data_IF_545367996853
#
_entry.id   IF_545367996853
#
_cell.length_a   1.000
_cell.length_b   1.000
_cell.length_c   1.000
_cell.angle_alpha   90.00
_cell.angle_beta   90.00
_cell.angle_gamma   90.00
#
_symmetry.space_group_name_H-M   'P 1'
#
loop_
_entity.id
_entity.type
_entity.pdbx_description
1 polymer ?
#
# COMPACT_ATOMS: atom_id res chain seq x y z
N UNK A 1 -19.37 -9.89 1.82
CA UNK A 1 -19.38 -8.95 1.57
C UNK A 1 -19.96 -8.08 3.25
N UNK A 2 -19.09 -8.35 3.54
CA UNK A 2 -19.13 -7.34 5.26
C UNK A 2 -17.50 -6.77 5.69
N UNK A 3 -16.85 -6.37 4.53
CA UNK A 3 -15.33 -6.03 4.93
C UNK A 3 -15.18 -4.95 4.07
N UNK A 4 -15.38 -4.45 3.64
CA UNK A 4 -15.34 -2.91 2.55
C UNK A 4 -16.49 -1.92 4.04
N UNK A 5 -17.12 -2.25 4.33
CA UNK A 5 -18.27 -0.91 5.39
C UNK A 5 -17.57 -0.92 6.90
N UNK A 6 -16.32 -1.36 7.00
CA UNK A 6 -15.26 -0.71 8.16
C UNK A 6 -14.20 0.25 7.61
N UNK A 7 -14.30 0.27 6.50
CA UNK A 7 -13.58 1.26 6.15
C UNK A 7 -13.67 2.86 6.08
N UNK A 8 -14.93 3.26 6.35
CA UNK A 8 -15.60 4.61 6.18
C UNK A 8 -16.68 4.96 7.27
N UNK A 9 -16.49 4.36 8.65
CA UNK A 9 -17.54 5.05 9.33
C UNK A 9 -16.75 6.02 10.25
N UNK A 10 -16.49 6.93 9.96
CA UNK A 10 -16.87 8.58 11.27
C UNK A 10 -17.50 8.59 12.30
N UNK A 11 -17.52 8.22 13.21
CA UNK A 11 -18.27 8.31 14.35
C UNK A 11 -17.61 9.69 15.23
N UNK A 12 -18.71 10.14 15.89
CA UNK A 12 -17.96 11.68 16.61
C UNK A 12 -17.11 11.21 17.94
N UNK A 13 -16.08 11.82 18.58
CA UNK A 13 -15.28 12.19 19.09
C UNK A 13 -15.70 11.76 20.55
N UNK A 14 -15.50 10.10 21.30
CA UNK A 14 -15.59 10.66 22.81
C UNK A 14 -13.98 11.09 23.23
N UNK A 15 -14.14 12.49 24.34
CA UNK A 15 -12.89 12.64 24.67
C UNK A 15 -12.44 11.77 25.94
N UNK A 16 -11.74 11.10 25.49
CA UNK A 16 -11.07 10.19 26.82
C UNK A 16 -9.43 10.36 27.42
N UNK A 17 -9.41 11.30 28.33
CA UNK A 17 -8.44 11.86 29.10
C UNK A 17 -6.93 11.10 28.57
N UNK A 18 -5.60 11.10 28.15
CA UNK A 18 -4.54 10.64 28.34
C UNK A 18 -4.07 10.00 29.23
N UNK A 19 -4.34 8.86 29.66
CA UNK A 19 -3.56 7.93 30.68
C UNK A 19 -2.21 7.64 30.48
N UNK A 20 -1.46 8.18 31.15
CA UNK A 20 0.07 7.63 31.12
C UNK A 20 0.74 7.08 30.20
N UNK A 21 0.99 7.71 28.74
CA UNK A 21 1.99 7.40 27.70
C UNK A 21 3.22 6.54 28.13
N UNK A 22 3.30 5.61 29.24
CA UNK A 22 4.79 4.94 29.53
C UNK A 22 5.07 4.10 28.06
N UNK A 23 5.11 3.97 27.21
CA UNK A 23 5.65 3.17 26.13
C UNK A 23 4.94 3.64 24.91
N UNK A 24 5.23 5.45 24.64
CA UNK A 24 4.78 5.79 22.95
C UNK A 24 6.31 5.78 22.44
N UNK A 25 6.74 6.03 20.98
CA UNK A 25 7.38 6.22 20.42
C UNK A 25 7.80 7.89 20.40
N UNK A 26 8.80 8.18 21.75
CA UNK A 26 8.77 9.55 22.04
C UNK A 26 10.38 9.61 22.66
N UNK A 27 10.72 11.04 22.59
CA UNK A 27 12.07 11.05 22.59
C UNK A 27 12.80 11.24 24.26
N UNK A 28 11.44 11.39 24.71
CA UNK A 28 11.29 11.19 26.42
C UNK A 28 11.98 10.05 26.45
N UNK A 29 11.20 8.21 26.60
CA UNK A 29 11.03 7.25 26.01
C UNK A 29 12.87 7.14 25.51
N UNK A 30 13.15 7.96 24.88
CA UNK A 30 14.40 7.45 24.21
C UNK A 30 15.76 8.01 25.46
N UNK A 31 15.63 8.90 25.55
CA UNK A 31 16.50 9.68 26.56
C UNK A 31 16.62 8.92 27.64
N UNK A 32 15.55 8.46 28.37
CA UNK A 32 15.48 7.67 29.86
C UNK A 32 15.70 6.32 29.46
N UNK A 33 16.57 5.65 28.28
CA UNK A 33 16.40 4.17 27.65
C UNK A 33 17.78 3.93 26.82
N UNK A 34 18.22 5.46 27.15
CA UNK A 34 19.81 5.48 26.02
C UNK A 34 21.05 4.51 26.33
N UNK A 35 20.97 3.64 27.48
CA UNK A 35 21.85 2.75 27.91
C UNK A 35 21.47 1.30 27.32
N UNK A 36 20.04 1.01 26.53
CA UNK A 36 19.68 0.03 25.84
C UNK A 36 19.40 0.23 24.32
N UNK A 37 18.38 1.56 24.15
CA UNK A 37 18.07 1.66 23.23
C UNK A 37 19.01 3.01 22.30
N UNK A 38 19.70 2.31 21.18
CA UNK A 38 20.92 3.54 20.41
C UNK A 38 20.03 4.37 19.10
N UNK A 39 18.61 3.91 19.10
CA UNK A 39 17.74 4.77 17.99
C UNK A 39 16.59 4.03 17.76
N UNK A 40 15.90 4.16 16.21
CA UNK A 40 15.04 3.24 16.17
C UNK A 40 15.32 2.91 14.29
N UNK A 41 14.34 1.26 14.32
CA UNK A 41 14.64 0.66 12.74
C UNK A 41 13.50 1.20 12.24
N UNK A 42 13.58 1.32 11.13
CA UNK A 42 12.16 1.05 10.02
C UNK A 42 11.56 -0.14 9.72
N UNK A 43 10.22 -0.47 10.29
CA UNK A 43 9.55 -1.44 9.93
C UNK A 43 8.56 -1.15 8.55
N UNK A 44 8.79 -1.44 7.46
CA UNK A 44 7.53 -1.07 6.47
C UNK A 44 6.51 -1.78 6.27
N UNK A 45 5.60 -2.03 6.18
CA UNK A 45 4.29 -2.74 6.24
C UNK A 45 4.41 -3.70 4.66
N UNK A 46 4.71 -5.16 5.16
CA UNK A 46 4.61 -6.01 3.76
C UNK A 46 3.51 -6.56 3.35
N UNK A 47 2.73 -5.20 2.45
CA UNK A 47 1.54 -5.01 1.41
C UNK A 47 1.82 -4.95 0.39
N UNK A 48 1.29 -5.46 -0.79
CA UNK A 48 1.32 -5.06 -2.27
C UNK A 48 1.04 -3.87 -2.75
N UNK A 49 0.29 -2.73 -1.68
CA UNK A 49 0.36 -1.38 -2.20
C UNK A 49 1.36 -0.76 -1.51
N UNK A 50 2.15 -1.09 -0.64
CA UNK A 50 3.53 -0.01 0.26
C UNK A 50 4.31 0.23 -0.93
N UNK A 51 4.21 1.82 -0.61
CA UNK A 51 5.34 2.14 -1.94
C UNK A 51 6.37 1.62 -2.07
N UNK A 52 6.82 1.77 -3.01
CA UNK A 52 8.43 1.04 -3.61
C UNK A 52 9.46 1.96 -2.46
N UNK A 53 9.32 3.47 -2.70
CA UNK A 53 9.72 4.27 -1.83
C UNK A 53 9.93 3.92 -0.58
N UNK A 54 8.91 3.34 0.21
CA UNK A 54 9.02 3.37 1.63
C UNK A 54 9.56 1.57 1.25
N UNK A 55 9.30 0.74 0.98
CA UNK A 55 9.98 -0.64 0.88
C UNK A 55 11.51 -0.76 1.12
N UNK A 56 12.11 0.13 0.46
CA UNK A 56 13.62 0.13 0.14
C UNK A 56 14.03 0.58 1.45
N UNK A 57 13.56 0.93 2.53
CA UNK A 57 13.75 1.51 3.52
C UNK A 57 13.68 0.69 4.70
N UNK A 58 12.84 -0.96 4.24
CA UNK A 58 12.79 -1.96 5.01
C UNK A 58 13.94 -2.19 6.03
N UNK A 59 14.27 -2.10 7.39
CA UNK A 59 14.99 -2.60 8.13
C UNK A 59 16.27 -1.69 8.53
N UNK A 60 16.59 -0.02 7.95
CA UNK A 60 17.25 0.84 8.27
C UNK A 60 16.93 1.50 9.45
N UNK A 61 18.32 1.70 9.95
CA UNK A 61 18.57 2.25 11.10
C UNK A 61 18.80 3.53 11.42
N UNK A 62 18.38 4.27 12.09
CA UNK A 62 18.46 5.55 12.30
C UNK A 62 19.06 5.90 13.74
N UNK A 63 20.22 6.24 14.27
CA UNK A 63 20.83 6.08 15.38
C UNK A 63 20.20 7.87 16.12
N UNK A 64 19.60 7.76 16.67
CA UNK A 64 18.43 9.15 17.23
C UNK A 64 17.73 9.45 18.09
N UNK A 65 17.26 10.08 18.57
CA UNK A 65 15.83 10.39 18.46
C UNK A 65 14.70 9.89 17.70
N UNK A 66 13.36 9.62 18.01
CA UNK A 66 12.46 9.22 17.27
C UNK A 66 12.05 10.08 16.39
N UNK A 67 11.79 11.60 17.09
CA UNK A 67 11.26 12.98 16.31
C UNK A 67 12.24 13.06 15.41
N UNK A 68 13.57 12.73 15.29
CA UNK A 68 14.49 13.66 13.93
C UNK A 68 14.36 12.40 13.06
N UNK A 69 13.87 10.98 12.70
CA UNK A 69 13.70 9.98 12.21
C UNK A 69 13.20 10.64 10.51
N UNK A 70 13.92 10.40 9.51
CA UNK A 70 13.33 10.24 8.47
C UNK A 70 12.01 9.91 8.39
N UNK A 71 11.02 10.65 7.55
CA UNK A 71 9.61 10.10 7.31
C UNK A 71 9.45 9.40 6.15
N UNK A 72 9.00 8.46 5.87
CA UNK A 72 8.43 7.74 5.21
C UNK A 72 7.40 7.20 4.73
N UNK A 73 6.75 7.79 4.08
CA UNK A 73 4.86 7.20 3.02
C UNK A 73 4.43 8.10 4.98
N UNK A 74 3.17 7.30 4.88
CA UNK A 74 2.12 7.46 6.36
C UNK A 74 2.01 5.54 7.18
N UNK A 75 1.95 6.61 8.07
CA UNK A 75 1.81 5.12 9.09
C UNK A 75 0.90 3.99 8.46
N UNK A 76 0.50 3.67 8.07
CA UNK A 76 0.01 2.52 7.46
C UNK A 76 0.96 1.85 5.99
N UNK A 77 2.03 2.73 5.91
CA UNK A 77 3.01 2.18 4.86
C UNK A 77 4.66 1.80 5.88
N UNK A 78 4.32 2.08 6.94
CA UNK A 78 5.33 1.90 8.02
C UNK A 78 5.90 2.71 9.07
N UNK A 79 6.56 1.90 9.83
CA UNK A 79 6.69 2.77 11.44
C UNK A 79 7.97 2.69 11.85
N UNK A 80 8.50 3.21 12.20
CA UNK A 80 9.78 3.37 13.40
C UNK A 80 9.46 2.67 14.56
N UNK A 81 10.45 1.57 15.57
CA UNK A 81 10.08 0.92 16.37
C UNK A 81 11.39 1.30 16.89
N UNK A 82 11.64 0.90 18.37
CA UNK A 82 13.02 1.34 19.01
C UNK A 82 14.21 0.15 18.54
N UNK A 83 15.37 0.76 18.10
CA UNK A 83 16.19 -0.43 18.08
C UNK A 83 17.45 -0.81 19.16
N UNK A 84 17.28 -1.65 19.77
CA UNK A 84 18.27 -1.86 20.93
C UNK A 84 19.52 -2.25 20.70
N UNK A 85 20.41 -1.76 21.56
CA UNK A 85 21.93 -2.68 21.48
C UNK A 85 21.93 -4.35 21.32
N UNK A 86 21.55 -4.91 20.43
CA UNK A 86 21.51 -6.36 20.43
C UNK A 86 22.43 -6.63 19.65
N UNK A 87 23.73 -6.57 20.11
CA UNK A 87 24.81 -7.07 19.51
C UNK A 87 24.36 -9.02 19.49
N UNK A 88 23.89 -9.24 20.37
CA UNK A 88 23.34 -10.80 20.23
C UNK A 88 23.09 -11.15 19.14
N UNK A 89 23.23 -11.61 18.22
CA UNK A 89 22.54 -12.18 16.96
C UNK A 89 21.76 -13.46 17.40
N UNK A 90 22.23 -14.07 18.44
CA UNK A 90 21.13 -14.97 19.02
C UNK A 90 19.62 -14.44 19.27
N UNK A 91 19.19 -13.34 19.57
CA UNK A 91 18.20 -12.89 19.87
C UNK A 91 17.55 -12.17 19.28
N UNK A 92 17.88 -12.04 17.74
CA UNK A 92 17.48 -11.04 16.51
C UNK A 92 16.75 -12.27 15.81
N UNK A 93 15.55 -12.48 16.65
CA UNK A 93 14.28 -13.59 15.89
C UNK A 93 13.72 -12.34 14.38
N UNK A 94 13.83 -12.85 13.73
CA UNK A 94 13.15 -12.78 12.12
C UNK A 94 11.66 -13.27 12.67
N UNK A 95 11.24 -11.88 12.95
CA UNK A 95 9.48 -12.11 13.16
C UNK A 95 8.68 -12.58 11.93
N UNK A 96 7.96 -12.71 12.28
CA UNK A 96 6.92 -12.94 11.26
C UNK A 96 5.98 -11.65 11.16
N UNK A 97 6.11 -10.94 9.92
CA UNK A 97 5.30 -9.49 9.63
C UNK A 97 3.97 -9.99 9.13
N UNK A 98 3.07 -9.19 9.31
CA UNK A 98 2.13 -9.11 8.80
C UNK A 98 1.64 -8.81 7.07
N UNK A 99 1.29 -9.67 6.36
CA UNK A 99 1.29 -9.15 5.07
C UNK A 99 -0.21 -9.66 4.61
N UNK A 100 -0.52 -8.90 3.26
CA UNK A 100 -1.36 -9.42 2.71
C UNK A 100 -2.00 -11.00 2.30
N UNK A 101 -0.42 -11.86 2.28
CA UNK A 101 -0.19 -13.19 2.00
C UNK A 101 -0.64 -13.86 3.30
N UNK A 102 -0.69 -13.50 5.10
CA UNK A 102 -0.71 -13.96 6.07
C UNK A 102 0.37 -13.35 6.71
N UNK A 103 0.94 -13.73 8.00
CA UNK A 103 2.13 -13.89 8.70
C UNK A 103 3.28 -14.59 7.61
N UNK A 104 4.18 -13.93 7.25
CA UNK A 104 5.41 -13.79 6.63
C UNK A 104 7.08 -13.17 6.75
N UNK A 105 7.56 -14.43 6.72
CA UNK A 105 9.26 -13.47 7.02
C UNK A 105 9.56 -12.33 5.79
N UNK A 106 10.14 -11.60 6.09
CA UNK A 106 10.58 -10.40 5.32
C UNK A 106 11.36 -10.44 4.32
N UNK A 107 12.45 -11.47 4.53
CA UNK A 107 13.13 -11.79 3.75
C UNK A 107 12.74 -13.24 2.27
N UNK A 108 11.46 -13.50 2.51
CA UNK A 108 10.44 -14.33 1.76
C UNK A 108 9.63 -13.33 1.14
N UNK A 109 9.14 -12.31 1.67
CA UNK A 109 8.19 -11.82 0.56
C UNK A 109 8.81 -10.39 0.11
N UNK A 110 9.69 -9.48 1.13
CA UNK A 110 9.84 -7.93 0.61
C UNK A 110 10.79 -8.17 -0.85
N UNK A 111 11.50 -8.95 -1.36
CA UNK A 111 12.12 -8.94 -2.50
C UNK A 111 11.11 -9.07 -3.77
N UNK A 112 10.26 -9.81 -3.47
CA UNK A 112 8.73 -9.89 -4.64
C UNK A 112 8.22 -8.73 -4.37
N UNK A 113 7.84 -7.74 -3.28
CA UNK A 113 7.22 -6.39 -2.93
C UNK A 113 7.99 -5.60 -3.57
N UNK A 114 9.18 -5.47 -3.54
CA UNK A 114 10.21 -4.56 -4.26
C UNK A 114 10.08 -4.85 -5.70
N UNK A 115 10.58 -5.79 -6.35
CA UNK A 115 10.40 -5.66 -8.08
C UNK A 115 9.26 -5.73 -8.03
N UNK A 116 8.03 -6.22 -7.72
CA UNK A 116 6.56 -6.27 -8.21
C UNK A 116 6.18 -5.00 -8.03
N UNK A 117 6.63 -3.38 -7.28
CA UNK A 117 6.21 -1.81 -7.13
C UNK A 117 7.50 -1.64 -8.48
N UNK A 118 8.53 -2.12 -8.14
CA UNK A 118 9.52 -1.22 -9.54
C UNK A 118 8.52 -1.48 -10.41
N UNK A 119 7.69 -2.45 -10.90
CA UNK A 119 7.24 -2.75 -12.58
C UNK A 119 5.84 -2.28 -12.01
N UNK A 120 5.01 -2.27 -11.25
CA UNK A 120 3.92 -0.77 -11.34
C UNK A 120 4.35 0.30 -11.32
N UNK A 121 5.09 0.68 -10.18
CA UNK A 121 5.35 2.32 -10.14
C UNK A 121 6.13 2.96 -11.07
N UNK A 122 6.68 1.67 -12.42
CA UNK A 122 7.31 2.12 -13.63
C UNK A 122 6.93 2.72 -14.51
N UNK A 123 7.65 3.75 -16.07
CA UNK A 123 6.83 4.55 -16.73
C UNK A 123 6.38 3.61 -17.95
N UNK A 124 6.58 2.00 -17.96
CA UNK A 124 6.01 1.41 -18.71
C UNK A 124 4.97 1.30 -18.85
N UNK A 125 4.05 1.26 -20.17
CA UNK A 125 2.55 1.10 -20.41
C UNK A 125 2.09 -0.13 -19.83
N UNK A 126 0.30 -0.10 -19.20
CA UNK A 126 0.00 -1.04 -18.96
C UNK A 126 0.09 -2.68 -19.13
N UNK A 127 0.08 -2.56 -20.64
CA UNK A 127 -0.10 -4.00 -21.24
C UNK A 127 1.68 -4.26 -20.84
N UNK A 128 2.77 -3.65 -20.87
CA UNK A 128 3.89 -4.06 -20.77
C UNK A 128 4.42 -4.29 -19.19
N UNK A 129 3.55 -3.36 -18.86
CA UNK A 129 3.82 -3.88 -17.24
C UNK A 129 3.27 -5.40 -16.54
N UNK A 130 1.56 -5.52 -16.95
CA UNK A 130 1.14 -6.55 -16.97
C UNK A 130 2.30 -7.98 -17.54
N UNK A 131 2.77 -7.52 -18.74
CA UNK A 131 3.71 -8.79 -19.10
C UNK A 131 5.27 -9.18 -17.94
N UNK A 132 5.20 -8.22 -17.55
CA UNK A 132 6.51 -8.85 -17.07
C UNK A 132 6.07 -8.73 -15.46
N UNK A 133 4.81 -8.60 -15.06
CA UNK A 133 4.37 -8.65 -13.85
C UNK A 133 4.10 -10.62 -13.50
N UNK A 134 3.92 -11.43 -15.40
CA UNK A 134 3.67 -12.24 -15.19
C UNK A 134 5.53 -13.71 -15.31
N UNK A 135 6.14 -12.52 -15.66
CA UNK A 135 7.74 -12.55 -15.74
C UNK A 135 7.71 -12.84 -14.37
N UNK A 136 7.61 -12.08 -13.63
CA UNK A 136 7.64 -12.00 -12.01
C UNK A 136 7.77 -13.39 -11.33
N UNK A 137 6.38 -13.74 -11.47
CA UNK A 137 5.73 -14.48 -11.20
C UNK A 137 6.46 -16.18 -11.27
N UNK A 138 6.83 -16.41 -12.35
CA UNK A 138 7.55 -17.51 -12.88
C UNK A 138 9.28 -17.42 -12.60
N UNK A 139 9.93 -16.18 -11.84
CA UNK A 139 11.34 -16.19 -11.51
C UNK A 139 11.35 -17.04 -10.63
N UNK A 140 10.90 -17.58 -9.60
CA UNK A 140 11.42 -18.21 -8.52
C UNK A 140 10.23 -18.90 -8.13
N UNK A 141 10.30 -20.57 -7.32
CA UNK A 141 9.44 -20.96 -6.63
C UNK A 141 8.28 -20.24 -5.34
N UNK A 142 9.27 -19.50 -5.27
CA UNK A 142 8.58 -18.27 -4.25
C UNK A 142 7.96 -17.30 -4.66
N UNK A 143 8.03 -16.98 -5.54
CA UNK A 143 7.64 -15.83 -6.26
C UNK A 143 6.35 -16.50 -7.29
N UNK A 144 6.09 -17.53 -7.54
CA UNK A 144 4.85 -18.33 -8.28
C UNK A 144 4.14 -18.32 -6.63
N UNK A 145 4.82 -19.29 -5.51
CA UNK A 145 3.89 -19.47 -4.30
C UNK A 145 3.01 -18.21 -3.64
N UNK A 146 4.04 -17.35 -3.86
CA UNK A 146 3.66 -15.87 -3.24
C UNK A 146 2.38 -15.18 -4.45
N UNK A 147 2.45 -15.23 -5.47
CA UNK A 147 1.35 -14.99 -6.63
C UNK A 147 0.78 -15.84 -6.53
N UNK A 148 0.63 -17.13 -6.65
CA UNK A 148 -0.77 -17.61 -6.17
C UNK A 148 -1.89 -17.30 -4.67
N UNK A 149 -1.07 -17.43 -4.21
CA UNK A 149 -1.71 -16.56 -2.47
C UNK A 149 -2.57 -15.66 -3.01
N UNK A 150 -1.66 -14.21 -3.76
CA UNK A 150 -2.28 -12.85 -4.20
C UNK A 150 -3.50 -13.05 -5.36
N UNK A 151 -3.28 -14.08 -5.99
CA UNK A 151 -4.56 -14.17 -6.77
C UNK A 151 -5.48 -15.14 -6.73
N UNK A 152 -4.81 -15.77 -4.91
CA UNK A 152 -6.87 -16.59 -4.44
C UNK A 152 -7.06 -15.31 -3.56
N UNK A 153 -6.84 -14.33 -3.38
CA UNK A 153 -7.06 -13.04 -2.54
C UNK A 153 -7.77 -12.34 -3.03
N UNK A 154 -7.18 -12.06 -4.15
CA UNK A 154 -7.94 -10.48 -4.79
C UNK A 154 -8.24 -10.96 -6.42
N UNK A 155 -9.70 -11.01 -6.52
CA UNK A 155 -10.12 -11.77 -8.07
C UNK A 155 -10.01 -11.75 -8.97
N UNK A 156 -9.03 -10.31 -8.98
CA UNK A 156 -8.45 -9.90 -10.78
C UNK A 156 -7.32 -9.30 -10.37
N UNK A 157 -6.68 -10.04 -9.69
CA UNK A 157 -4.73 -9.62 -9.71
C UNK A 157 -3.97 -10.37 -10.83
N UNK A 158 -3.18 -9.51 -11.31
CA UNK A 158 -2.35 -8.27 -11.38
C UNK A 158 -3.41 -7.24 -12.04
N UNK A 159 -4.42 -7.21 -13.00
CA UNK A 159 -5.27 -5.84 -13.82
C UNK A 159 -5.35 -5.16 -13.27
N UNK A 160 -6.43 -5.17 -12.08
CA UNK A 160 -6.63 -4.21 -11.22
C UNK A 160 -6.03 -3.32 -10.86
N UNK A 161 -4.69 -3.14 -10.94
CA UNK A 161 -3.36 -2.06 -10.59
C UNK A 161 -3.62 -1.24 -11.94
N UNK A 162 -4.11 -1.64 -13.17
CA UNK A 162 -4.54 -0.87 -14.19
C UNK A 162 -5.27 0.42 -14.15
N UNK A 163 -6.39 0.10 -13.51
CA UNK A 163 -7.44 0.48 -13.10
C UNK A 163 -7.71 1.36 -11.66
N UNK A 164 -7.27 0.55 -10.81
CA UNK A 164 -7.73 1.01 -9.39
C UNK A 164 -7.26 2.83 -9.00
N UNK A 165 -6.71 3.37 -9.42
CA UNK A 165 -6.76 4.46 -9.08
C UNK A 165 -7.95 4.98 -9.63
N UNK A 166 -9.17 4.82 -11.00
CA UNK A 166 -9.68 5.68 -11.43
C UNK A 166 -11.06 5.28 -9.98
N UNK A 167 -10.97 4.30 -8.73
CA UNK A 167 -11.37 4.80 -7.88
C UNK A 167 -11.71 6.32 -6.88
N UNK A 168 -10.54 6.94 -7.16
CA UNK A 168 -10.16 8.48 -6.50
C UNK A 168 -11.18 8.78 -7.15
N UNK A 169 -12.48 8.62 -8.54
CA UNK A 169 -13.00 9.13 -8.88
C UNK A 169 -14.39 9.18 -8.14
N UNK A 170 -15.07 10.66 -8.35
CA UNK A 170 -16.60 9.93 -7.32
C UNK A 170 -17.55 9.67 -7.60
N UNK A 171 -18.01 8.30 -7.09
CA UNK A 171 -18.72 7.43 -8.08
C UNK A 171 -18.20 6.55 -8.49
N UNK A 172 -17.39 6.30 -8.64
CA UNK A 172 -16.26 5.05 -9.56
C UNK A 172 -15.81 3.85 -8.40
N UNK A 173 -16.40 2.84 -8.69
CA UNK A 173 -16.50 1.63 -7.58
C UNK A 173 -15.31 0.69 -8.60
N UNK A 174 -14.27 -0.30 -8.10
CA UNK A 174 -13.63 -1.26 -9.10
C UNK A 174 -14.26 -1.56 -10.24
N UNK A 175 -15.75 -2.17 -10.18
CA UNK A 175 -16.25 -2.66 -10.87
C UNK A 175 -16.77 -1.74 -12.40
N UNK A 176 -16.61 -0.15 -12.30
CA UNK A 176 -17.16 0.46 -12.98
C UNK A 176 -15.42 1.35 -13.44
N UNK A 177 -14.66 0.86 -12.49
CA UNK A 177 -13.47 1.35 -12.85
C UNK A 177 -12.42 0.69 -14.24
N UNK A 178 -12.62 -1.11 -14.15
CA UNK A 178 -12.79 -2.17 -14.73
C UNK A 178 -13.19 -1.23 -16.04
N UNK A 179 -14.60 -1.77 -15.95
CA UNK A 179 -15.68 -1.11 -17.34
C UNK A 179 -14.74 0.07 -17.91
N UNK A 180 -14.29 1.14 -17.66
CA UNK A 180 -13.51 2.44 -18.07
C UNK A 180 -12.05 1.54 -18.85
N UNK A 181 -11.61 0.86 -18.26
CA UNK A 181 -10.63 0.76 -18.33
C UNK A 181 -10.36 -0.70 -19.87
N UNK A 182 -11.33 -1.20 -19.69
CA UNK A 182 -11.57 -2.13 -20.92
C UNK A 182 -12.23 -1.35 -22.45
N UNK A 183 -13.25 0.14 -21.92
CA UNK A 183 -13.40 0.90 -22.85
C UNK A 183 -12.42 1.75 -23.65
N UNK A 184 -11.17 1.45 -22.87
CA UNK A 184 -9.95 2.23 -23.37
C UNK A 184 -9.33 3.51 -22.40
N UNK A 185 -9.99 3.63 -21.48
CA UNK A 185 -9.77 4.80 -21.06
C UNK A 185 -8.01 4.28 -19.91
N UNK A 186 -7.24 4.68 -19.81
CA UNK A 186 -5.57 4.80 -19.14
C UNK A 186 -5.26 5.58 -18.66
N UNK A 187 -6.21 6.47 -18.18
CA UNK A 187 -5.42 7.55 -16.92
C UNK A 187 -7.10 8.36 -16.71
N UNK A 188 -6.75 8.83 -15.25
CA UNK A 188 -7.77 9.69 -14.58
C UNK A 188 -7.90 11.07 -15.27
N UNK A 189 -6.74 11.72 -15.81
CA UNK A 189 -6.98 12.98 -16.99
C UNK A 189 -7.72 12.75 -17.86
N UNK A 190 -7.74 11.66 -18.55
CA UNK A 190 -8.53 11.07 -19.59
C UNK A 190 -9.77 11.12 -19.50
N UNK A 191 -10.42 10.56 -18.71
CA UNK A 191 -11.81 9.89 -18.45
C UNK A 191 -12.38 11.56 -17.75
N UNK A 192 -11.90 12.10 -17.17
CA UNK A 192 -11.94 13.77 -17.25
C UNK A 192 -12.33 14.39 -18.23
N UNK A 193 -11.05 14.91 -19.26
CA UNK A 193 -11.29 15.10 -20.54
C UNK A 193 -12.38 15.00 -21.41
N UNK A 194 -12.83 13.51 -20.99
CA UNK A 194 -13.85 12.83 -22.11
C UNK A 194 -15.52 13.51 -22.11
N UNK A 195 -15.90 13.22 -23.45
CA UNK A 195 -17.09 13.63 -23.02
C UNK A 195 -18.20 12.70 -22.10
N UNK A 196 -19.42 13.56 -22.08
CA UNK A 196 -20.67 12.87 -21.39
C UNK A 196 -20.93 11.89 -22.27
N UNK A 197 -20.90 11.73 -23.58
CA UNK A 197 -21.66 10.82 -24.73
C UNK A 197 -20.54 9.46 -24.44
N UNK A 198 -19.40 9.93 -24.31
CA UNK A 198 -18.30 8.88 -24.44
C UNK A 198 -18.13 7.78 -23.39
N UNK A 199 -18.83 8.63 -21.63
CA UNK A 199 -18.60 8.11 -20.55
C UNK A 199 -19.90 7.01 -20.31
N UNK A 200 -20.77 7.45 -20.94
CA UNK A 200 -22.05 6.88 -21.45
C UNK A 200 -21.92 5.65 -22.56
N UNK A 201 -20.69 5.80 -23.08
CA UNK A 201 -20.97 3.99 -23.55
C UNK A 201 -20.59 3.02 -22.82
N UNK A 202 -19.65 3.30 -21.98
CA UNK A 202 -19.34 2.40 -20.78
C UNK A 202 -20.13 1.82 -20.30
N UNK A 203 -20.55 0.22 -20.07
CA UNK A 203 -21.98 -0.29 -18.81
C UNK A 203 -21.90 0.18 -17.97
N UNK A 204 -22.69 0.57 -17.20
CA UNK A 204 -23.03 0.59 -15.92
C UNK A 204 -22.83 2.18 -15.75
N UNK A 205 -22.36 3.35 -16.55
CA UNK A 205 -22.28 4.84 -16.46
C UNK A 205 -23.36 5.36 -17.36
N UNK A 206 -24.54 6.02 -16.17
CA UNK A 206 -25.16 6.98 -17.10
C UNK A 206 -25.00 8.09 -16.58
N UNK A 207 -25.75 9.48 -17.51
CA UNK A 207 -25.51 10.74 -17.72
C UNK A 207 -25.20 11.26 -16.03
N UNK A 208 -25.82 11.07 -15.13
CA UNK A 208 -25.50 11.54 -13.79
C UNK A 208 -24.35 11.28 -13.53
N UNK A 209 -24.15 9.73 -13.61
CA UNK A 209 -22.24 9.65 -13.28
C UNK A 209 -21.33 10.13 -13.88
N UNK A 210 -21.68 10.36 -15.43
CA UNK A 210 -20.53 11.11 -16.37
C UNK A 210 -20.14 12.86 -16.00
N UNK A 211 -21.39 13.31 -15.67
CA UNK A 211 -21.46 14.70 -15.03
C UNK A 211 -20.94 14.72 -13.72
N UNK A 212 -21.12 13.98 -12.49
CA UNK A 212 -20.21 13.85 -11.14
C UNK A 212 -18.75 13.75 -11.83
N UNK A 213 -18.37 12.46 -12.20
CA UNK A 213 -16.75 12.49 -12.55
C UNK A 213 -15.87 13.07 -13.41
N UNK A 214 -16.76 14.05 -14.48
CA UNK A 214 -16.72 15.10 -15.01
C UNK A 214 -16.03 16.67 -14.43
N UNK A 215 -16.69 16.68 -13.37
CA UNK A 215 -16.97 18.16 -12.47
C UNK A 215 -17.83 18.92 -13.24
N UNK A 216 -18.66 18.45 -14.42
CA UNK A 216 -19.96 19.65 -15.29
C UNK A 216 -21.03 19.56 -14.29
N UNK A 217 -21.49 20.59 -13.67
CA UNK A 217 -22.72 20.68 -13.20
C UNK A 217 -23.10 21.55 -13.85
N UNK A 218 -24.39 21.23 -14.52
CA UNK A 218 -25.65 22.15 -14.96
C UNK A 218 -26.18 22.74 -14.09
#
# INVERSE_FOLDING_TARGET
>A
MRWLKKLFKITPKHESEPTSDAFGLNDDSFRANQDIIKGVQFTATLQIRTPLSVLKHHGEIYVGPPSEAPKYGSQRDGIWVFATDLEDEELSYESNHASDIGPVKPAYYLPFLIEFRSIVESSFDHDEQIQKLYQLSERSKDFKTIWQKLTSRYDDFPHSYCYAQFTALPGVGLKTAQALYENGFKSVEQIKASSISELCKVPGLGKKSAEKITGVCK
#
